data_IF_677623821054
#
_entry.id   IF_677623821054
#
_cell.length_a   1.000
_cell.length_b   1.000
_cell.length_c   1.000
_cell.angle_alpha   90.00
_cell.angle_beta   90.00
_cell.angle_gamma   90.00
#
_symmetry.space_group_name_H-M   'P 1'
#
loop_
_entity.id
_entity.type
_entity.pdbx_description
1 polymer ?
#
# COMPACT_ATOMS: atom_id res chain seq x y z
N UNK A 1 -45.11 -65.31 -27.80
CA UNK A 1 -43.65 -64.95 -27.19
C UNK A 1 -43.04 -63.31 -27.24
N UNK A 2 -43.78 -62.72 -26.89
CA UNK A 2 -43.77 -60.78 -27.34
C UNK A 2 -43.36 -60.37 -26.33
N UNK A 3 -43.99 -60.46 -24.77
CA UNK A 3 -43.70 -59.66 -23.99
C UNK A 3 -42.28 -60.18 -23.19
N UNK A 4 -41.93 -60.59 -22.98
CA UNK A 4 -40.87 -61.33 -22.28
C UNK A 4 -39.26 -60.45 -23.28
N UNK A 5 -39.13 -60.01 -24.30
CA UNK A 5 -38.77 -59.35 -25.09
C UNK A 5 -38.75 -57.59 -24.95
N UNK A 6 -40.05 -57.63 -25.27
CA UNK A 6 -40.52 -55.83 -24.69
C UNK A 6 -39.59 -55.33 -23.25
N UNK A 7 -39.89 -56.23 -22.23
CA UNK A 7 -39.38 -56.55 -20.92
C UNK A 7 -37.82 -55.89 -21.38
N UNK A 8 -37.45 -57.18 -21.47
CA UNK A 8 -35.81 -56.84 -21.96
C UNK A 8 -35.27 -56.14 -22.45
N UNK A 9 -36.05 -55.30 -23.04
CA UNK A 9 -36.07 -53.80 -24.02
C UNK A 9 -35.82 -52.87 -22.97
N UNK A 10 -36.89 -52.53 -22.19
CA UNK A 10 -36.96 -52.31 -21.78
C UNK A 10 -36.34 -51.80 -20.27
N UNK A 11 -35.89 -53.13 -19.68
CA UNK A 11 -34.84 -52.91 -18.93
C UNK A 11 -33.70 -52.61 -19.44
N UNK A 12 -33.00 -52.56 -20.62
CA UNK A 12 -31.97 -51.72 -21.22
C UNK A 12 -31.92 -50.47 -20.98
N UNK A 13 -33.23 -49.94 -22.32
CA UNK A 13 -33.07 -48.66 -21.43
C UNK A 13 -33.19 -47.59 -20.66
N UNK A 14 -34.06 -48.39 -19.77
CA UNK A 14 -33.88 -48.07 -17.88
C UNK A 14 -32.90 -47.64 -17.46
N UNK A 15 -31.72 -48.90 -17.78
CA UNK A 15 -30.59 -48.76 -17.30
C UNK A 15 -29.90 -47.92 -18.04
N UNK A 16 -29.60 -47.64 -19.60
CA UNK A 16 -29.15 -46.51 -20.02
C UNK A 16 -29.33 -45.30 -19.80
N UNK A 17 -30.36 -45.15 -19.73
CA UNK A 17 -31.06 -43.81 -18.98
C UNK A 17 -30.41 -43.33 -17.76
N UNK A 18 -30.61 -44.39 -16.62
CA UNK A 18 -29.72 -43.97 -15.36
C UNK A 18 -28.08 -44.68 -15.95
N UNK A 19 -27.73 -44.98 -16.33
CA UNK A 19 -25.80 -44.63 -16.70
C UNK A 19 -25.46 -43.13 -17.12
N UNK A 20 -26.60 -43.31 -18.14
CA UNK A 20 -26.27 -41.78 -19.04
C UNK A 20 -26.56 -40.46 -17.69
N UNK A 21 -27.74 -40.58 -16.84
CA UNK A 21 -27.23 -39.36 -15.38
C UNK A 21 -26.39 -40.04 -14.34
N UNK A 22 -26.31 -40.68 -14.45
CA UNK A 22 -25.09 -41.19 -13.25
C UNK A 22 -24.18 -40.57 -14.56
N UNK A 23 -23.61 -40.92 -15.58
CA UNK A 23 -22.24 -40.26 -16.07
C UNK A 23 -22.59 -38.52 -16.23
N UNK A 24 -23.55 -38.14 -16.46
CA UNK A 24 -23.85 -36.96 -16.80
C UNK A 24 -23.24 -35.73 -15.38
N UNK A 25 -23.49 -36.55 -14.37
CA UNK A 25 -23.81 -35.75 -13.02
C UNK A 25 -22.32 -36.32 -12.49
N UNK A 26 -21.79 -36.92 -12.91
CA UNK A 26 -19.96 -37.21 -12.26
C UNK A 26 -19.10 -35.95 -13.26
N UNK A 27 -19.00 -36.18 -14.81
CA UNK A 27 -18.97 -34.37 -15.54
C UNK A 27 -19.31 -33.59 -14.84
N UNK A 28 -20.91 -33.08 -14.67
CA UNK A 28 -21.03 -31.70 -14.49
C UNK A 28 -20.12 -31.14 -13.52
N UNK A 29 -19.69 -32.08 -12.14
CA UNK A 29 -19.07 -31.95 -10.92
C UNK A 29 -17.70 -31.77 -11.35
N UNK A 30 -16.84 -32.78 -11.82
CA UNK A 30 -15.41 -32.78 -12.46
C UNK A 30 -15.55 -31.13 -13.50
N UNK A 31 -16.46 -30.85 -14.51
CA UNK A 31 -16.58 -29.24 -15.09
C UNK A 31 -16.29 -28.34 -14.11
N UNK A 32 -17.26 -28.52 -12.71
CA UNK A 32 -17.50 -26.90 -11.75
C UNK A 32 -15.93 -27.34 -10.82
N UNK A 33 -15.28 -28.47 -10.71
CA UNK A 33 -14.13 -28.30 -9.74
C UNK A 33 -13.29 -27.34 -10.70
N UNK A 34 -13.19 -27.86 -12.08
CA UNK A 34 -11.88 -27.54 -13.07
C UNK A 34 -12.16 -25.92 -12.96
N UNK A 35 -13.57 -25.22 -13.51
CA UNK A 35 -13.80 -24.08 -13.25
C UNK A 35 -13.62 -23.27 -12.38
N UNK A 36 -13.77 -23.76 -11.09
CA UNK A 36 -13.65 -23.10 -9.76
C UNK A 36 -12.29 -22.97 -9.64
N UNK A 37 -11.35 -24.46 -10.18
CA UNK A 37 -10.09 -24.10 -9.91
C UNK A 37 -9.17 -23.16 -10.69
N UNK A 38 -9.81 -22.97 -12.38
CA UNK A 38 -9.64 -21.57 -13.37
C UNK A 38 -9.80 -20.39 -12.74
N UNK A 39 -10.86 -20.24 -12.06
CA UNK A 39 -11.16 -19.21 -11.27
C UNK A 39 -10.24 -18.58 -9.82
N UNK A 40 -9.97 -19.55 -9.61
CA UNK A 40 -8.97 -18.86 -8.76
C UNK A 40 -7.84 -18.77 -8.93
N UNK A 41 -7.20 -19.34 -9.70
CA UNK A 41 -5.68 -19.14 -10.50
C UNK A 41 -5.74 -17.86 -11.58
N UNK A 42 -7.06 -17.38 -12.12
CA UNK A 42 -7.20 -16.23 -12.43
C UNK A 42 -7.21 -15.08 -11.66
N UNK A 43 -7.85 -15.11 -10.56
CA UNK A 43 -8.27 -14.54 -9.61
C UNK A 43 -6.69 -14.25 -8.79
N UNK A 44 -6.00 -15.13 -8.55
CA UNK A 44 -4.48 -15.19 -8.24
C UNK A 44 -3.87 -14.53 -9.23
N UNK A 45 -3.89 -14.33 -10.34
CA UNK A 45 -2.62 -14.26 -11.07
C UNK A 45 -3.08 -12.71 -11.09
N UNK A 46 -4.08 -11.67 -10.98
CA UNK A 46 -4.79 -11.02 -10.94
C UNK A 46 -4.59 -9.94 -10.18
N UNK A 47 -4.41 -10.80 -8.23
CA UNK A 47 -3.78 -9.86 -7.07
C UNK A 47 -2.38 -10.41 -7.15
N UNK A 48 -2.02 -10.85 -8.07
CA UNK A 48 -0.25 -10.80 -8.08
C UNK A 48 0.03 -9.46 -9.02
N UNK A 49 -0.52 -9.77 -9.85
CA UNK A 49 -0.17 -8.17 -10.52
C UNK A 49 -0.96 -7.41 -10.36
N UNK A 50 -1.60 -7.08 -9.65
CA UNK A 50 -2.37 -5.63 -8.54
C UNK A 50 -1.17 -5.27 -7.52
N UNK A 51 -0.63 -6.64 -7.07
CA UNK A 51 0.25 -6.72 -5.89
C UNK A 51 1.91 -6.21 -6.36
N UNK A 52 2.16 -6.32 -7.78
CA UNK A 52 3.58 -6.15 -8.27
C UNK A 52 3.53 -4.84 -9.09
N UNK A 53 2.14 -4.24 -8.95
CA UNK A 53 2.37 -2.87 -9.60
C UNK A 53 2.13 -1.78 -8.50
N UNK A 54 1.37 -2.64 -7.27
CA UNK A 54 1.56 -1.69 -6.06
C UNK A 54 3.11 -1.40 -5.45
N UNK A 55 3.54 -3.02 -5.45
CA UNK A 55 5.26 -2.54 -5.28
C UNK A 55 6.02 -2.00 -5.66
N UNK A 56 5.26 -1.94 -6.97
CA UNK A 56 6.60 -0.76 -8.07
C UNK A 56 6.36 0.08 -8.13
N UNK A 57 5.11 0.90 -7.51
CA UNK A 57 4.16 2.25 -7.70
C UNK A 57 5.08 2.97 -6.12
N UNK A 58 5.13 1.89 -5.19
CA UNK A 58 5.66 2.23 -3.76
C UNK A 58 6.83 1.81 -3.37
N UNK A 59 8.00 1.04 -4.54
CA UNK A 59 9.29 0.94 -4.18
C UNK A 59 10.17 2.11 -4.70
N UNK A 60 9.40 3.10 -5.23
CA UNK A 60 10.11 4.30 -5.79
C UNK A 60 9.19 5.38 -5.19
N UNK A 61 8.39 5.69 -4.60
CA UNK A 61 7.58 6.49 -3.67
C UNK A 61 8.67 6.69 -2.29
N UNK A 62 9.55 6.37 -1.72
CA UNK A 62 10.68 7.08 -1.21
C UNK A 62 11.58 7.54 -1.71
N UNK A 63 11.93 7.64 -2.65
CA UNK A 63 12.86 8.15 -2.90
C UNK A 63 12.64 9.66 -4.05
N UNK A 64 10.32 10.01 -4.42
CA UNK A 64 10.29 11.32 -5.08
C UNK A 64 9.58 11.98 -3.48
N UNK A 65 9.49 11.19 -2.00
CA UNK A 65 9.34 12.11 -0.77
C UNK A 65 10.60 12.44 -0.68
N UNK A 66 11.40 11.72 -0.62
CA UNK A 66 12.65 12.14 0.31
C UNK A 66 13.73 13.47 -1.15
N UNK A 67 13.27 13.67 -2.41
CA UNK A 67 13.93 14.69 -3.01
C UNK A 67 12.68 16.15 -2.61
N UNK A 68 11.58 15.62 -2.10
CA UNK A 68 10.45 16.62 -1.90
C UNK A 68 11.19 16.89 -0.53
N UNK A 69 11.23 16.07 0.13
CA UNK A 69 11.72 16.67 1.79
C UNK A 69 13.33 17.35 1.69
N UNK A 70 14.06 16.57 1.06
CA UNK A 70 15.24 17.59 0.77
C UNK A 70 15.30 19.14 0.17
N UNK A 71 14.29 18.83 -1.18
CA UNK A 71 14.12 20.52 -1.57
C UNK A 71 13.91 21.56 -0.53
N UNK A 72 12.74 20.98 0.27
CA UNK A 72 11.77 22.10 1.26
C UNK A 72 13.52 22.53 2.00
N UNK A 73 14.22 21.39 2.86
CA UNK A 73 14.89 21.51 4.09
C UNK A 73 16.12 22.46 3.61
N UNK A 74 16.44 22.27 2.10
CA UNK A 74 17.50 23.66 1.63
C UNK A 74 17.02 24.72 1.37
N UNK A 75 15.49 25.37 1.07
CA UNK A 75 14.61 25.89 0.69
C UNK A 75 14.92 26.90 2.43
N UNK A 76 14.51 25.92 3.12
CA UNK A 76 14.69 26.83 4.89
C UNK A 76 15.79 27.07 5.09
N UNK A 77 17.22 25.98 5.12
CA UNK A 77 18.09 26.41 5.24
C UNK A 77 18.78 27.75 4.55
N UNK A 78 18.19 27.99 3.12
CA UNK A 78 18.68 29.18 2.80
C UNK A 78 17.76 30.20 2.89
N UNK A 79 16.53 30.57 3.69
CA UNK A 79 16.08 31.36 4.65
C UNK A 79 16.55 31.45 5.78
N UNK A 80 16.73 30.69 7.13
CA UNK A 80 17.48 30.75 8.00
C UNK A 80 18.97 31.36 7.60
N UNK A 81 19.73 31.26 6.91
CA UNK A 81 21.43 32.01 6.41
C UNK A 81 20.45 33.29 6.05
N UNK A 82 19.68 33.82 5.43
CA UNK A 82 19.46 34.66 4.96
C UNK A 82 19.04 35.84 6.22
N UNK A 83 18.33 34.96 6.95
CA UNK A 83 17.51 35.82 8.10
C UNK A 83 18.86 35.86 9.16
N UNK A 84 19.49 35.12 9.48
CA UNK A 84 20.66 35.40 10.33
C UNK A 84 21.54 36.58 9.14
N UNK A 85 22.23 36.62 8.07
CA UNK A 85 22.73 37.37 7.50
C UNK A 85 22.44 38.94 8.39
N UNK A 86 20.97 38.98 7.81
CA UNK A 86 20.27 40.11 7.76
C UNK A 86 20.43 41.12 9.21
N UNK A 87 20.41 39.93 10.85
CA UNK A 87 20.14 40.21 11.47
C UNK A 87 21.62 40.41 12.61
N UNK A 88 22.53 40.03 11.81
CA UNK A 88 24.03 39.74 11.95
C UNK A 88 24.72 41.21 12.84
N UNK A 89 24.24 41.86 12.11
CA UNK A 89 25.29 43.25 11.93
C UNK A 89 24.66 44.09 13.50
N UNK A 90 23.08 44.07 13.78
CA UNK A 90 22.36 44.12 14.97
C UNK A 90 22.22 43.62 15.94
N UNK A 91 22.59 42.42 15.71
CA UNK A 91 23.40 41.16 17.22
C UNK A 91 24.18 41.80 17.43
N UNK A 92 25.50 42.07 16.85
CA UNK A 92 27.07 41.99 16.91
C UNK A 92 26.62 43.63 17.78
N UNK A 93 25.93 44.78 16.93
CA UNK A 93 25.90 46.22 17.97
C UNK A 93 25.03 45.73 19.21
N UNK A 94 24.29 45.35 19.30
CA UNK A 94 23.66 44.89 20.70
C UNK A 94 24.98 43.72 21.91
N UNK A 95 25.18 43.33 21.24
CA UNK A 95 26.46 42.26 22.09
C UNK A 95 27.31 43.54 22.18
N UNK A 96 28.12 44.27 21.41
CA UNK A 96 29.21 45.55 21.85
C UNK A 96 28.30 46.54 22.70
N UNK A 97 27.28 47.11 22.85
CA UNK A 97 26.55 48.20 23.35
C UNK A 97 26.53 47.84 24.48
N UNK A 98 26.16 46.24 24.97
CA UNK A 98 25.80 45.67 26.53
C UNK A 98 27.18 45.52 26.96
N UNK A 99 28.93 44.85 25.87
CA UNK A 99 29.76 44.90 27.14
C UNK A 99 30.49 46.12 27.17
N UNK A 100 30.77 47.44 26.39
CA UNK A 100 30.90 48.27 26.43
C UNK A 100 30.31 49.46 27.17
N UNK A 101 28.61 49.39 27.67
CA UNK A 101 27.93 50.32 28.87
C UNK A 101 27.67 49.43 29.79
N UNK A 102 28.56 49.32 30.87
CA UNK A 102 28.50 48.56 32.10
C UNK A 102 27.26 49.58 32.83
N UNK A 103 26.50 49.20 32.95
CA UNK A 103 25.15 49.54 34.14
C UNK A 103 25.29 49.15 35.67
N UNK A 104 26.16 49.71 36.75
CA UNK A 104 25.88 49.56 37.84
C UNK A 104 24.73 49.47 38.35
N UNK A 105 24.35 49.07 38.75
CA UNK A 105 23.47 48.70 39.72
C UNK A 105 23.77 48.37 40.85
N UNK A 106 23.46 49.53 42.50
CA UNK A 106 23.66 48.97 43.48
C UNK A 106 23.06 47.36 43.60
N UNK A 107 23.60 46.40 44.23
CA UNK A 107 23.57 45.30 44.84
C UNK A 107 22.10 45.02 46.05
N UNK A 108 21.26 44.62 45.50
CA UNK A 108 19.82 44.33 46.13
C UNK A 108 19.89 44.87 48.01
N UNK A 109 21.16 44.41 48.22
CA UNK A 109 21.63 44.27 49.74
C UNK A 109 22.27 45.56 50.75
N UNK A 110 22.53 46.11 49.64
CA UNK A 110 23.59 47.49 50.01
C UNK A 110 22.43 48.58 50.76
N UNK A 111 22.53 49.30 52.05
CA UNK A 111 22.05 50.03 52.51
C UNK A 111 22.91 50.80 52.78
N UNK A 112 22.37 52.36 52.57
CA UNK A 112 22.71 53.81 52.86
C UNK A 112 23.93 54.05 54.03
#
# INVERSE_FOLDING_TARGET
MSGVQTLLKAEKEAHEIVSAARQYRTQRLKEAKLDAAKDIKEYKQKKEKELKEHEAQFSGSNDDLEKAAESEVQTELVEIDKSAEAKKEDVVKLLLDAITHPKPELHVNARA
#
